data_IF_466656853631
#
_entry.id   IF_466656853631
#
_cell.length_a   1.000
_cell.length_b   1.000
_cell.length_c   1.000
_cell.angle_alpha   90.00
_cell.angle_beta   90.00
_cell.angle_gamma   90.00
#
_symmetry.space_group_name_H-M   'P 1'
#
loop_
_entity.id
_entity.type
_entity.pdbx_description
1 polymer ?
#
# COMPACT_ATOMS: atom_id res chain seq x y z
N UNK A 1 15.37 -8.51 -17.82
CA UNK A 1 13.18 -9.15 -17.40
C UNK A 1 13.27 -7.99 -18.99
N UNK A 2 12.11 -8.41 -19.50
CA UNK A 2 11.50 -8.17 -20.30
C UNK A 2 10.75 -7.24 -19.34
N UNK A 3 10.55 -6.04 -19.49
CA UNK A 3 9.49 -5.06 -19.25
C UNK A 3 8.74 -4.96 -20.21
N UNK A 4 7.04 -5.83 -19.32
CA UNK A 4 5.92 -5.70 -19.96
C UNK A 4 5.33 -4.12 -19.78
N UNK A 5 5.68 -3.78 -21.51
CA UNK A 5 5.13 -2.49 -21.73
C UNK A 5 3.73 -2.70 -21.42
N UNK A 6 3.30 -1.54 -19.89
CA UNK A 6 2.20 -0.95 -20.39
C UNK A 6 1.82 -0.40 -21.24
N UNK A 7 0.89 -0.78 -22.11
CA UNK A 7 0.48 0.07 -23.58
C UNK A 7 -1.11 -0.20 -23.80
N UNK A 8 -1.75 0.13 -25.31
CA UNK A 8 -3.17 0.06 -25.68
C UNK A 8 -3.71 -1.15 -25.23
N UNK A 9 -2.77 -2.22 -25.21
CA UNK A 9 -3.17 -3.34 -25.18
C UNK A 9 -4.28 -3.68 -23.77
N UNK A 10 -3.53 -2.48 -22.41
CA UNK A 10 -3.86 -2.56 -21.57
C UNK A 10 -5.18 -1.62 -21.59
N UNK A 11 -5.02 -0.36 -21.71
CA UNK A 11 -6.36 0.06 -22.03
C UNK A 11 -7.52 -0.36 -22.86
N UNK A 12 -7.26 -0.96 -24.21
CA UNK A 12 -8.21 -1.58 -24.64
C UNK A 12 -9.07 -2.58 -23.84
N UNK A 13 -8.29 -3.61 -22.65
CA UNK A 13 -9.29 -4.32 -21.67
C UNK A 13 -9.29 -3.71 -20.84
N UNK A 14 -9.20 -2.59 -20.53
CA UNK A 14 -9.77 -1.85 -19.33
C UNK A 14 -11.64 -1.23 -20.22
N UNK A 15 -11.29 -0.52 -21.12
CA UNK A 15 -12.25 -0.82 -21.86
C UNK A 15 -13.57 -1.49 -22.19
N UNK A 16 -12.90 -2.76 -22.49
CA UNK A 16 -14.09 -3.71 -22.87
C UNK A 16 -14.37 -4.61 -21.31
N UNK A 17 -14.09 -3.80 -20.55
CA UNK A 17 -14.32 -4.78 -18.69
C UNK A 17 -15.52 -4.42 -18.16
N UNK A 18 -16.55 -3.56 -19.18
CA UNK A 18 -17.51 -3.39 -18.68
C UNK A 18 -17.53 -2.17 -17.80
N UNK A 19 -16.28 -1.71 -18.03
CA UNK A 19 -15.83 0.18 -17.19
C UNK A 19 -15.81 1.07 -18.45
N UNK A 20 -15.69 1.51 -19.00
CA UNK A 20 -15.46 2.19 -20.17
C UNK A 20 -14.70 3.65 -19.42
N UNK A 21 -15.07 4.25 -18.00
CA UNK A 21 -14.24 5.03 -17.92
C UNK A 21 -13.10 4.76 -17.10
N UNK A 22 -12.98 3.47 -16.77
CA UNK A 22 -11.40 3.04 -16.16
C UNK A 22 -10.04 2.98 -16.48
N UNK A 23 -9.85 3.49 -18.48
CA UNK A 23 -8.89 3.87 -19.02
C UNK A 23 -8.21 5.39 -18.60
N UNK A 24 -9.52 6.51 -18.19
CA UNK A 24 -8.97 7.30 -18.17
C UNK A 24 -9.04 7.17 -16.55
N UNK A 25 -10.03 6.98 -15.23
CA UNK A 25 -9.32 6.97 -14.36
C UNK A 25 -7.60 6.39 -13.89
N UNK A 26 -7.77 5.23 -14.45
CA UNK A 26 -6.07 4.19 -14.32
C UNK A 26 -5.21 5.82 -14.77
N UNK A 27 -5.38 6.39 -15.55
CA UNK A 27 -4.07 7.12 -16.32
C UNK A 27 -4.30 8.64 -15.66
N UNK A 28 -5.48 8.83 -14.86
CA UNK A 28 -5.49 9.93 -14.21
C UNK A 28 -4.81 9.68 -12.52
N UNK A 29 -5.26 8.18 -12.08
CA UNK A 29 -5.04 8.07 -10.68
C UNK A 29 -3.19 7.51 -10.64
N UNK A 30 -3.21 6.69 -11.52
CA UNK A 30 -1.81 6.37 -11.92
C UNK A 30 -0.19 6.74 -12.57
N UNK A 31 -0.71 6.38 -13.94
CA UNK A 31 0.23 8.00 -15.16
C UNK A 31 0.32 9.09 -14.76
N UNK A 32 -0.56 9.86 -13.82
CA UNK A 32 -0.37 11.02 -13.95
C UNK A 32 0.25 11.46 -12.47
N UNK A 33 0.84 10.46 -11.65
CA UNK A 33 1.66 10.87 -10.75
C UNK A 33 2.82 10.56 -11.07
N UNK A 34 3.13 9.67 -12.22
CA UNK A 34 4.52 9.67 -12.00
C UNK A 34 5.03 10.87 -13.46
N UNK A 35 3.94 10.74 -14.21
CA UNK A 35 4.64 11.95 -15.10
C UNK A 35 4.62 13.17 -14.39
N UNK A 36 4.01 13.67 -13.32
CA UNK A 36 4.10 14.98 -12.20
C UNK A 36 5.57 14.98 -11.62
N UNK A 37 5.74 13.51 -11.00
CA UNK A 37 7.37 13.12 -9.92
C UNK A 37 8.46 12.82 -10.90
N UNK A 38 8.13 12.21 -12.25
CA UNK A 38 9.09 11.63 -13.40
C UNK A 38 9.64 10.63 -12.35
N UNK A 39 8.66 9.58 -12.00
CA UNK A 39 8.37 8.36 -11.10
C UNK A 39 8.53 7.39 -12.21
N UNK A 40 8.69 6.38 -11.54
CA UNK A 40 8.09 4.67 -12.32
C UNK A 40 7.43 4.02 -11.37
N UNK A 41 6.22 3.97 -11.38
CA UNK A 41 5.26 3.05 -10.31
C UNK A 41 3.80 2.97 -10.88
N UNK A 42 3.76 3.35 -11.94
CA UNK A 42 2.39 2.91 -12.75
C UNK A 42 2.65 1.60 -13.21
N UNK A 43 3.09 0.99 -13.49
CA UNK A 43 3.28 -0.48 -14.55
C UNK A 43 2.85 -1.71 -13.77
N UNK A 44 1.84 -2.46 -14.35
CA UNK A 44 1.54 -3.63 -13.27
C UNK A 44 2.54 -4.63 -13.88
N UNK A 45 2.94 -5.43 -13.04
CA UNK A 45 3.95 -6.26 -13.54
C UNK A 45 3.02 -8.11 -12.83
N UNK A 46 2.96 -8.84 -13.42
CA UNK A 46 2.20 -9.58 -13.42
C UNK A 46 3.51 -10.83 -12.82
N UNK A 47 2.92 -12.05 -11.96
CA UNK A 47 4.34 -12.53 -11.53
C UNK A 47 4.70 -13.25 -12.01
N UNK A 48 4.60 -13.49 -13.32
CA UNK A 48 5.56 -14.46 -14.18
C UNK A 48 6.43 -14.03 -14.81
N UNK A 49 6.49 -12.00 -14.23
CA UNK A 49 7.85 -11.48 -15.18
C UNK A 49 8.48 -10.66 -13.96
N UNK A 50 8.11 -11.82 -12.81
CA UNK A 50 9.00 -11.43 -11.76
C UNK A 50 10.72 -11.52 -11.57
N UNK A 51 10.86 -12.55 -12.15
CA UNK A 51 11.77 -13.38 -12.57
C UNK A 51 12.51 -14.43 -11.63
N UNK A 52 12.27 -14.26 -10.81
CA UNK A 52 12.88 -15.22 -9.59
C UNK A 52 11.31 -15.27 -8.56
N UNK A 53 11.28 -16.59 -8.09
CA UNK A 53 10.37 -17.01 -6.95
C UNK A 53 10.84 -16.17 -5.47
N UNK A 54 10.54 -15.36 -4.92
CA UNK A 54 11.04 -15.20 -3.88
C UNK A 54 10.30 -15.86 -2.63
N UNK A 55 10.61 -15.94 -0.92
CA UNK A 55 9.40 -16.98 -0.16
C UNK A 55 8.37 -16.30 0.02
N UNK A 56 7.48 -17.00 -0.23
CA UNK A 56 6.30 -16.48 0.09
C UNK A 56 5.35 -16.10 -1.22
N UNK A 57 6.39 -16.43 -2.08
CA UNK A 57 6.15 -16.03 -3.82
C UNK A 57 4.25 -16.73 -3.99
N UNK A 58 4.10 -17.97 -3.39
CA UNK A 58 2.70 -18.50 -4.30
C UNK A 58 1.80 -17.53 -3.09
N UNK A 59 1.37 -17.17 -1.98
CA UNK A 59 0.42 -16.07 -1.57
C UNK A 59 0.64 -15.06 -1.69
N UNK A 60 1.67 -14.33 -2.77
CA UNK A 60 1.76 -13.31 -2.74
C UNK A 60 1.32 -12.98 -4.00
N UNK A 61 0.82 -11.71 -4.14
CA UNK A 61 -0.21 -10.84 -5.48
C UNK A 61 1.01 -10.31 -6.75
N UNK A 62 0.20 -9.97 -7.58
CA UNK A 62 1.01 -9.19 -8.57
C UNK A 62 1.43 -8.10 -8.34
N UNK A 63 1.75 -7.38 -8.95
CA UNK A 63 2.00 -5.68 -8.30
C UNK A 63 1.21 -4.88 -9.44
N UNK A 64 0.57 -3.95 -8.51
CA UNK A 64 -0.26 -2.44 -9.35
C UNK A 64 -0.31 -2.13 -8.04
N UNK A 65 -0.07 -0.66 -8.88
CA UNK A 65 -0.09 1.21 -7.67
C UNK A 65 -1.45 1.08 -7.46
N UNK A 66 -1.44 1.70 -5.95
CA UNK A 66 -2.63 1.94 -5.44
C UNK A 66 -3.16 3.28 -5.88
N UNK A 67 -4.28 4.08 -6.13
CA UNK A 67 -4.78 4.99 -7.00
C UNK A 67 -4.42 6.18 -6.09
N UNK A 68 -4.17 7.13 -6.29
CA UNK A 68 -3.73 7.96 -5.64
C UNK A 68 -4.58 9.22 -4.29
N UNK A 69 -6.05 9.10 -5.04
CA UNK A 69 -7.17 9.42 -4.74
C UNK A 69 -7.23 8.37 -3.49
N UNK A 70 -7.15 6.90 -3.28
CA UNK A 70 -7.17 6.14 -2.02
C UNK A 70 -6.01 6.75 -0.72
N UNK A 71 -4.76 6.48 -1.39
CA UNK A 71 -3.76 6.82 -0.49
C UNK A 71 -4.10 8.42 0.09
N UNK A 72 -4.47 9.52 -0.71
CA UNK A 72 -4.84 10.77 -0.11
C UNK A 72 -6.12 10.35 0.83
N UNK A 73 -7.53 10.18 0.62
CA UNK A 73 -8.25 9.58 1.26
C UNK A 73 -7.59 9.34 2.66
N UNK A 74 -7.19 8.12 2.74
CA UNK A 74 -6.39 6.97 3.74
C UNK A 74 -6.06 7.82 4.71
N UNK A 75 -4.96 8.77 3.66
CA UNK A 75 -4.22 9.56 4.93
C UNK A 75 -4.64 10.62 5.61
N UNK A 76 -6.23 11.57 4.82
CA UNK A 76 -6.81 12.56 5.33
C UNK A 76 -7.79 11.58 7.04
N UNK A 77 -7.87 10.55 6.69
CA UNK A 77 -9.06 9.83 7.59
C UNK A 77 -8.23 9.53 8.97
N UNK A 78 -6.66 9.05 8.18
CA UNK A 78 -6.34 8.55 10.15
C UNK A 78 -5.91 9.65 10.63
N UNK A 79 -5.78 10.58 9.89
CA UNK A 79 -5.30 12.11 10.80
C UNK A 79 -6.17 12.49 11.25
N UNK A 80 -7.35 12.73 11.21
CA UNK A 80 -8.62 12.68 11.69
C UNK A 80 -9.05 11.66 12.78
N UNK A 81 -9.07 10.44 12.47
CA UNK A 81 -9.32 9.18 13.39
C UNK A 81 -8.04 9.02 14.64
N UNK A 82 -6.89 9.87 14.31
CA UNK A 82 -6.00 9.60 15.19
C UNK A 82 -5.59 10.66 16.18
N UNK A 83 -6.09 11.95 14.94
CA UNK A 83 -5.79 13.25 16.05
C UNK A 83 -4.26 13.49 16.49
N UNK A 84 -4.38 13.99 18.02
CA UNK A 84 -2.83 14.16 18.44
C UNK A 84 -1.98 12.82 18.28
N UNK A 85 -2.22 11.58 18.11
CA UNK A 85 -1.59 9.88 18.37
C UNK A 85 -1.14 9.78 16.64
N UNK A 86 -1.37 11.17 15.69
CA UNK A 86 -1.03 10.23 14.58
C UNK A 86 0.36 10.77 14.11
N UNK A 87 1.21 10.94 14.87
CA UNK A 87 2.94 11.11 14.40
C UNK A 87 3.42 10.05 15.53
N UNK A 88 2.86 9.63 16.31
CA UNK A 88 2.94 8.44 17.54
C UNK A 88 3.13 6.82 16.11
N UNK A 89 2.17 6.95 15.55
CA UNK A 89 2.42 6.14 14.44
C UNK A 89 3.37 5.87 13.24
N UNK A 90 4.22 4.84 13.47
CA UNK A 90 5.02 4.86 11.95
C UNK A 90 4.11 4.35 11.00
N UNK A 91 4.09 5.02 10.01
CA UNK A 91 3.39 4.24 8.45
C UNK A 91 4.39 3.32 8.04
N UNK A 92 3.87 2.43 7.37
CA UNK A 92 4.41 1.24 7.21
C UNK A 92 3.71 0.74 5.42
N UNK A 93 3.65 0.98 4.12
CA UNK A 93 3.70 0.46 3.18
C UNK A 93 3.73 -0.77 3.42
N UNK A 94 3.15 -2.01 3.14
CA UNK A 94 3.15 -3.44 2.84
C UNK A 94 3.24 -3.82 1.70
N UNK A 95 3.96 -4.54 0.96
CA UNK A 95 4.03 -4.61 -0.43
C UNK A 95 3.82 -3.50 -1.11
N UNK A 96 5.38 -2.73 -0.56
CA UNK A 96 5.55 -0.87 -1.32
C UNK A 96 5.44 -1.14 -2.66
N UNK A 97 6.05 -2.26 -2.96
CA UNK A 97 6.15 -2.31 -4.44
C UNK A 97 7.51 -1.29 -5.08
N UNK A 98 7.03 -0.60 -6.33
CA UNK A 98 7.59 0.51 -6.64
C UNK A 98 7.18 2.18 -5.92
N UNK A 99 7.00 1.76 -4.62
CA UNK A 99 7.21 3.03 -3.59
C UNK A 99 6.10 3.81 -3.56
N UNK A 100 4.82 4.04 -4.50
CA UNK A 100 3.83 5.10 -4.52
C UNK A 100 3.15 5.44 -3.20
N UNK A 101 2.72 4.82 -2.65
CA UNK A 101 2.01 4.81 -1.10
C UNK A 101 3.32 5.48 -0.60
N UNK A 102 4.34 5.11 -0.25
CA UNK A 102 5.61 5.64 0.48
C UNK A 102 5.95 7.58 0.02
N UNK A 103 5.52 7.51 -1.74
CA UNK A 103 6.07 9.23 -2.11
C UNK A 103 5.02 9.49 -2.07
N UNK A 104 3.73 9.13 -2.41
CA UNK A 104 2.54 10.33 -1.75
C UNK A 104 2.19 10.59 -0.56
N UNK A 105 2.31 9.61 0.73
CA UNK A 105 2.41 9.26 2.16
C UNK A 105 3.35 10.23 2.14
N UNK A 106 4.76 10.51 2.44
CA UNK A 106 5.72 11.27 2.35
C UNK A 106 5.26 12.88 1.96
N UNK A 107 4.83 13.42 0.74
CA UNK A 107 4.57 14.02 0.72
C UNK A 107 3.51 15.42 1.38
N UNK A 108 2.15 14.34 1.49
CA UNK A 108 1.23 14.72 2.50
C UNK A 108 1.50 15.32 4.28
N UNK A 109 2.39 13.85 4.59
CA UNK A 109 2.80 14.69 5.80
C UNK A 109 4.09 15.73 6.33
N UNK A 110 4.55 16.04 5.16
CA UNK A 110 5.62 17.18 4.74
C UNK A 110 4.56 18.37 4.45
N UNK A 111 3.75 18.62 3.44
CA UNK A 111 2.62 19.40 3.22
C UNK A 111 1.66 19.21 4.94
N UNK A 112 1.89 18.67 5.80
CA UNK A 112 0.72 18.92 6.79
C UNK A 112 1.45 19.08 8.03
N UNK A 113 2.81 19.48 8.02
CA UNK A 113 3.60 19.41 8.88
C UNK A 113 4.23 18.18 9.82
N UNK A 114 3.66 17.07 9.34
CA UNK A 114 3.87 16.08 10.44
C UNK A 114 5.13 15.52 10.58
N UNK A 115 5.39 14.81 11.44
CA UNK A 115 6.72 14.43 11.81
C UNK A 115 6.72 12.82 11.82
N UNK A 116 5.76 12.00 11.59
CA UNK A 116 5.30 10.87 11.08
C UNK A 116 6.28 10.24 10.20
N UNK A 117 7.38 8.94 10.92
CA UNK A 117 7.86 8.08 10.07
C UNK A 117 7.37 7.62 9.15
N UNK A 118 7.89 7.15 7.81
CA UNK A 118 7.50 6.12 6.85
C UNK A 118 8.59 5.20 6.88
N UNK A 119 7.86 4.07 6.45
CA UNK A 119 8.76 2.73 6.05
C UNK A 119 8.00 2.13 4.85
N UNK A 120 8.28 1.69 3.85
CA UNK A 120 8.17 0.43 3.32
C UNK A 120 8.66 -0.58 3.14
N UNK A 121 8.21 -2.01 2.81
CA UNK A 121 8.63 -3.17 2.64
C UNK A 121 8.18 -3.68 1.21
N UNK A 122 9.02 -4.76 0.87
CA UNK A 122 8.58 -5.85 -0.31
C UNK A 122 9.21 -6.65 -0.46
N UNK A 123 8.97 -7.85 -0.75
CA UNK A 123 9.23 -8.86 -0.85
C UNK A 123 10.49 -9.20 -2.08
N UNK A 124 9.91 -8.35 -3.25
CA UNK A 124 10.72 -8.56 -4.12
C UNK A 124 11.39 -7.20 -4.78
N UNK A 125 12.91 -7.54 -4.26
CA UNK A 125 14.17 -6.21 -4.22
C UNK A 125 14.04 -5.67 -5.37
N UNK A 126 14.31 -6.15 -6.17
CA UNK A 126 14.14 -5.46 -8.01
C UNK A 126 12.95 -4.27 -7.83
N UNK A 127 11.88 -4.24 -7.21
CA UNK A 127 10.85 -3.11 -7.10
C UNK A 127 11.30 -1.88 -5.93
N UNK A 128 11.78 -3.04 -4.84
CA UNK A 128 12.30 -1.72 -3.96
C UNK A 128 13.43 -1.26 -4.27
N UNK A 129 14.10 -1.69 -5.37
CA UNK A 129 15.54 -1.00 -5.92
C UNK A 129 15.01 0.58 -6.90
N UNK A 130 13.63 -0.40 -7.49
CA UNK A 130 13.06 1.20 -8.02
C UNK A 130 12.42 2.62 -7.20
N UNK A 131 11.69 1.74 -5.99
CA UNK A 131 11.27 2.76 -4.90
C UNK A 131 12.31 3.55 -4.32
N UNK A 132 13.38 3.05 -3.91
CA UNK A 132 14.48 3.93 -3.27
C UNK A 132 14.79 4.81 -4.25
N UNK A 133 14.79 4.92 -5.67
CA UNK A 133 15.52 5.23 -6.73
C UNK A 133 14.47 6.51 -7.37
N UNK A 134 13.47 6.00 -6.98
CA UNK A 134 11.89 7.45 -6.80
C UNK A 134 12.27 8.11 -5.82
N UNK A 135 12.25 7.79 -4.44
CA UNK A 135 12.12 8.37 -3.13
C UNK A 135 13.61 9.39 -3.27
N UNK A 136 14.58 8.98 -4.00
CA UNK A 136 15.95 9.50 -4.03
C UNK A 136 15.42 10.59 -5.16
N UNK A 137 15.13 10.63 -6.13
CA UNK A 137 14.63 11.91 -6.79
C UNK A 137 13.71 12.69 -6.50
N UNK A 138 12.63 12.49 -5.57
CA UNK A 138 12.10 13.71 -5.10
C UNK A 138 12.56 13.78 -3.93
N UNK A 139 12.74 13.42 -2.92
CA UNK A 139 13.25 13.90 -1.57
C UNK A 139 14.68 13.63 -1.11
N UNK A 140 15.86 13.77 -2.34
CA UNK A 140 17.52 13.58 -2.23
C UNK A 140 17.71 12.34 -1.17
N UNK A 141 17.46 11.47 -0.90
CA UNK A 141 17.68 10.14 -0.19
C UNK A 141 16.73 9.21 -0.56
N UNK A 142 17.14 7.63 -0.11
CA UNK A 142 16.79 6.65 -0.91
C UNK A 142 15.63 6.22 0.02
N UNK A 143 14.82 6.89 1.26
CA UNK A 143 13.85 6.78 2.14
C UNK A 143 14.15 5.49 2.68
N UNK A 144 13.27 5.16 3.69
CA UNK A 144 13.14 3.66 4.74
C UNK A 144 12.74 2.34 4.13
N UNK A 145 12.80 1.97 3.04
CA UNK A 145 12.50 0.85 1.88
C UNK A 145 12.90 -0.48 2.26
N UNK A 146 12.49 -1.44 2.59
CA UNK A 146 13.32 -2.82 2.95
C UNK A 146 12.89 -3.98 2.04
N UNK A 147 13.75 -4.82 1.11
CA UNK A 147 13.70 -5.64 0.79
C UNK A 147 13.15 -6.65 1.36
N UNK A 148 11.97 -7.12 2.46
CA UNK A 148 11.78 -7.96 3.39
C UNK A 148 10.38 -8.39 3.06
N UNK A 149 10.11 -9.38 3.22
CA UNK A 149 8.68 -10.59 3.55
C UNK A 149 8.19 -9.63 4.81
N UNK A 150 6.46 -9.50 4.72
CA UNK A 150 5.99 -9.30 5.71
C UNK A 150 6.13 -9.94 7.11
N UNK A 151 6.51 -11.25 6.86
CA UNK A 151 6.72 -12.75 7.74
C UNK A 151 8.13 -12.26 8.33
N UNK A 152 9.35 -11.61 7.85
CA UNK A 152 10.56 -11.14 8.34
C UNK A 152 10.83 -9.81 8.95
N UNK A 153 9.72 -8.92 8.22
CA UNK A 153 10.46 -7.77 8.96
C UNK A 153 10.00 -7.20 10.49
N UNK A 154 11.01 -6.56 10.86
CA UNK A 154 11.25 -6.16 12.11
C UNK A 154 10.38 -5.14 12.18
N UNK A 155 9.19 -5.25 13.32
CA UNK A 155 8.37 -3.90 13.26
C UNK A 155 8.86 -2.98 15.12
N UNK A 156 9.47 -4.32 15.41
CA UNK A 156 9.97 -3.74 17.14
C UNK A 156 11.01 -2.55 17.02
N UNK A 157 11.39 -1.91 16.36
CA UNK A 157 12.10 -0.26 16.02
C UNK A 157 11.16 0.62 15.83
N UNK A 158 9.73 0.12 15.13
CA UNK A 158 9.05 1.40 14.95
C UNK A 158 8.05 1.30 16.56
N UNK A 159 8.37 1.59 17.72
CA UNK A 159 7.67 2.11 19.02
C UNK A 159 6.50 1.84 19.20
N UNK A 160 6.03 0.19 18.61
CA UNK A 160 4.92 -0.21 19.56
C UNK A 160 3.57 0.19 18.85
N UNK A 161 3.18 1.07 18.08
CA UNK A 161 2.23 1.63 17.27
C UNK A 161 2.43 1.72 15.60
N UNK A 162 1.88 1.40 14.97
CA UNK A 162 2.00 0.87 13.31
C UNK A 162 0.28 0.96 12.63
N UNK A 163 0.87 2.03 11.67
CA UNK A 163 -0.01 2.10 10.57
C UNK A 163 0.04 1.74 9.38
N UNK A 164 -0.44 0.66 9.60
CA UNK A 164 0.22 -0.29 8.12
C UNK A 164 -1.35 0.16 7.18
N UNK A 165 -0.26 0.37 5.70
CA UNK A 165 -1.50 0.27 4.54
C UNK A 165 -0.94 -1.00 3.46
N UNK A 166 -1.95 -1.66 3.00
CA UNK A 166 -1.96 -2.88 2.36
C UNK A 166 -2.72 -2.38 1.07
N UNK A 167 -2.42 -3.02 0.14
CA UNK A 167 -3.42 -3.18 -1.30
C UNK A 167 -3.33 -4.79 -1.54
N UNK A 168 -3.98 -5.59 -0.95
CA UNK A 168 -4.36 -7.08 -0.99
C UNK A 168 -3.30 -7.65 -1.83
N UNK A 169 -1.80 -7.34 -0.44
CA UNK A 169 -0.92 -8.21 -0.79
C UNK A 169 -0.64 -9.70 -0.39
N UNK A 170 -1.65 -10.51 -0.08
CA UNK A 170 -1.29 -11.84 0.45
C UNK A 170 -2.93 -12.21 0.55
N UNK A 171 -3.02 -13.60 0.28
CA UNK A 171 -3.87 -14.46 0.31
C UNK A 171 -4.22 -15.10 1.83
N UNK A 172 -5.12 -15.84 2.57
CA UNK A 172 -6.09 -15.85 3.72
C UNK A 172 -4.51 -16.43 4.63
N UNK A 173 -3.29 -17.18 4.39
CA UNK A 173 -2.38 -17.98 5.47
C UNK A 173 -1.46 -17.09 5.46
N UNK A 174 -1.12 -16.32 4.47
CA UNK A 174 -0.08 -15.06 4.58
C UNK A 174 -0.65 -13.74 5.42
N UNK A 175 -1.73 -13.86 5.62
CA UNK A 175 -2.46 -12.66 6.18
C UNK A 175 -2.44 -12.90 7.26
N UNK A 176 -2.65 -14.22 7.71
CA UNK A 176 -3.05 -14.54 9.56
C UNK A 176 -1.42 -14.51 10.02
N UNK A 177 -0.74 -15.09 9.03
CA UNK A 177 0.93 -15.04 9.85
C UNK A 177 1.23 -13.54 10.27
N UNK A 178 0.86 -12.66 9.49
CA UNK A 178 1.04 -11.16 8.90
C UNK A 178 0.70 -10.77 10.42
N UNK A 179 -0.74 -10.70 10.55
CA UNK A 179 -1.86 -10.02 11.70
C UNK A 179 -0.98 -10.55 12.93
N UNK A 180 -1.29 -12.03 13.24
CA UNK A 180 -0.64 -12.60 14.14
C UNK A 180 0.75 -12.15 15.26
N UNK A 181 1.87 -10.94 13.84
CA UNK A 181 2.73 -10.67 14.53
C UNK A 181 2.93 -9.36 14.69
N UNK A 182 1.68 -8.89 14.58
CA UNK A 182 1.30 -7.41 14.86
C UNK A 182 0.27 -7.36 16.15
N UNK A 183 -0.12 -8.51 16.58
CA UNK A 183 -0.75 -8.55 17.74
C UNK A 183 -0.72 -8.13 18.82
N UNK A 184 0.43 -7.68 19.68
CA UNK A 184 1.21 -7.34 20.89
C UNK A 184 1.56 -5.24 20.45
N UNK A 185 1.45 -5.35 19.19
CA UNK A 185 0.97 -3.79 18.74
C UNK A 185 -0.04 -3.16 18.94
N UNK A 186 -0.19 -1.44 19.09
CA UNK A 186 -1.48 -0.38 18.28
C UNK A 186 -1.37 -0.51 16.89
N UNK A 187 -2.00 -1.58 16.46
CA UNK A 187 -2.47 -0.98 14.88
C UNK A 187 -3.38 -0.42 14.30
N UNK A 188 -3.37 -0.20 13.27
CA UNK A 188 -4.64 0.52 12.39
C UNK A 188 -3.79 0.27 11.32
N UNK A 189 -4.72 -0.49 10.51
CA UNK A 189 -4.64 -0.99 9.36
C UNK A 189 -5.86 -0.57 8.46
N UNK A 190 -4.95 0.39 6.83
CA UNK A 190 -5.75 0.76 6.12
C UNK A 190 -5.52 -0.54 5.08
N UNK A 191 -6.40 -1.03 4.59
CA UNK A 191 -6.81 -1.69 3.63
C UNK A 191 -7.39 -1.68 2.22
N UNK A 192 -6.59 -1.67 1.05
CA UNK A 192 -7.13 -1.34 -0.04
C UNK A 192 -7.87 -3.08 -0.55
N UNK A 193 -8.91 -2.54 -1.65
CA UNK A 193 -9.38 -3.91 -1.78
C UNK A 193 -9.09 -5.39 -0.55
N UNK A 194 -10.39 -4.96 0.51
CA UNK A 194 -9.92 -6.09 1.33
C UNK A 194 -10.57 -7.62 0.91
N UNK A 195 -9.43 -8.53 0.82
CA UNK A 195 -10.33 -9.64 -0.25
C UNK A 195 -10.35 -10.48 1.15
N UNK A 196 -9.53 -10.02 2.75
CA UNK A 196 -9.27 -11.26 3.37
C UNK A 196 -10.04 -10.54 4.80
N UNK A 197 -11.14 -9.99 4.84
CA UNK A 197 -11.98 -9.43 5.71
C UNK A 197 -12.11 -10.54 6.96
N UNK A 198 -12.67 -11.39 6.58
CA UNK A 198 -13.19 -12.29 7.82
C UNK A 198 -11.56 -12.84 8.66
N UNK A 199 -10.34 -12.76 7.40
CA UNK A 199 -9.28 -13.29 8.62
C UNK A 199 -8.64 -12.56 9.90
N UNK A 200 -9.51 -10.76 9.44
CA UNK A 200 -9.15 -9.55 10.09
C UNK A 200 -10.58 -10.02 11.39
N UNK A 201 -11.44 -9.67 10.82
CA UNK A 201 -12.57 -9.88 11.67
C UNK A 201 -12.06 -11.31 12.98
N UNK A 202 -11.81 -12.15 12.12
CA UNK A 202 -11.10 -13.72 13.62
C UNK A 202 -10.14 -13.02 14.58
N UNK A 203 -9.35 -12.37 13.73
CA UNK A 203 -7.96 -11.82 14.70
C UNK A 203 -8.42 -10.58 15.75
N UNK A 204 -10.00 -10.17 15.59
CA UNK A 204 -10.57 -8.90 16.26
C UNK A 204 -9.99 -7.49 15.68
N UNK A 205 -9.87 -7.74 14.87
CA UNK A 205 -9.80 -6.47 14.21
C UNK A 205 -11.22 -5.82 14.03
N UNK A 206 -11.44 -4.73 14.32
CA UNK A 206 -12.65 -3.83 14.09
C UNK A 206 -12.73 -2.53 13.08
N UNK A 207 -13.30 -2.56 12.44
CA UNK A 207 -13.37 -1.83 11.24
C UNK A 207 -14.43 -0.66 11.74
N UNK A 208 -13.41 0.35 11.44
CA UNK A 208 -13.52 2.04 12.47
C UNK A 208 -13.89 3.41 11.16
N UNK A 209 -13.39 2.96 9.47
CA UNK A 209 -14.19 3.43 8.51
C UNK A 209 -14.26 3.16 7.17
N UNK A 210 -14.60 3.32 6.39
CA UNK A 210 -15.27 2.37 4.83
C UNK A 210 -15.53 3.32 3.77
N UNK A 211 -14.23 3.29 2.73
CA UNK A 211 -14.92 3.70 1.58
C UNK A 211 -15.39 2.83 0.71
N UNK A 212 -16.62 2.88 -0.16
CA UNK A 212 -16.65 2.56 -1.31
C UNK A 212 -16.97 3.23 -2.12
N UNK A 213 -16.24 2.10 -3.43
CA UNK A 213 -16.05 2.81 -4.53
C UNK A 213 -16.30 1.51 -5.68
N UNK A 214 -16.31 2.05 -6.94
CA UNK A 214 -16.89 1.65 -8.43
C UNK A 214 -16.21 0.64 -8.81
N UNK A 215 -14.76 0.13 -8.20
CA UNK A 215 -14.75 -1.21 -8.33
C UNK A 215 -13.62 -1.22 -7.01
N UNK A 216 -13.03 -2.47 -7.12
CA UNK A 216 -12.16 -2.99 -6.40
C UNK A 216 -11.24 -2.04 -5.96
N UNK A 217 -10.00 -1.84 -6.96
CA UNK A 217 -9.31 -0.75 -6.21
C UNK A 217 -9.75 0.46 -5.78
N UNK A 218 -11.02 1.02 -5.87
CA UNK A 218 -11.26 2.17 -5.01
C UNK A 218 -12.41 1.50 -3.71
N UNK A 219 -12.26 0.54 -3.51
CA UNK A 219 -12.84 0.17 -1.90
C UNK A 219 -11.66 -0.07 -1.31
N UNK A 220 -12.01 0.66 0.25
CA UNK A 220 -10.44 0.75 1.13
C UNK A 220 -11.68 0.61 2.29
N UNK A 221 -10.66 0.15 3.71
CA UNK A 221 -11.81 0.02 4.82
C UNK A 221 -10.12 0.25 6.00
N UNK A 222 -10.41 1.25 6.83
CA UNK A 222 -9.47 1.35 8.15
C UNK A 222 -9.93 0.55 9.06
N UNK A 223 -9.24 -0.14 9.30
CA UNK A 223 -9.23 -1.11 10.62
C UNK A 223 -8.55 -1.53 11.98
N UNK A 224 -8.75 -1.37 13.18
CA UNK A 224 -7.84 -1.96 14.73
C UNK A 224 -7.90 -2.56 14.82
N UNK A 225 -6.70 -2.96 15.80
CA UNK A 225 -7.44 -4.26 16.79
C UNK A 225 -7.22 -3.47 18.17
N UNK A 226 -7.36 -2.47 18.65
CA UNK A 226 -7.19 -2.14 19.92
C UNK A 226 -8.07 -0.86 20.16
N UNK A 227 -8.48 -0.37 18.91
CA UNK A 227 -9.47 0.94 19.17
C UNK A 227 -10.72 0.54 18.61
N UNK A 228 -11.71 1.27 19.30
CA UNK A 228 -13.65 0.85 18.81
C UNK A 228 -13.71 2.10 17.41
N UNK A 229 -14.47 1.61 17.28
CA UNK A 229 -15.35 2.88 16.39
C UNK A 229 -15.97 3.59 17.18
N UNK A 230 -15.89 5.13 16.91
CA UNK A 230 -16.55 6.05 17.44
C UNK A 230 -17.87 5.76 17.68
N UNK A 231 -18.91 5.62 18.36
CA UNK A 231 -20.54 5.66 18.47
C UNK A 231 -20.97 7.13 17.64
#
# INVERSE_FOLDING_TARGET
MRTPAFGWRDYWRMLTSGRPWLPWRYFREAHVFDLRRGTDTHARIPKADFGAEPPGFDEGTFYMASWTSEIDWAFRETRTLLGEDFDAFAFVDVGCGKGKAVLRWTELRAAAGSAQRVHGLDYHAPLVAIARRNHEKLFGNPGLLSAAGAETFDFAPLGGRVLCYLYNPFGAGLMRRFLTRLRELDVVLIYNHPAEEATLRELGYVALRTKRGDCPNAHTVIYANRRQPAN
#
